data_IF_697566734041
#
_entry.id   IF_697566734041
#
_cell.length_a   1.000
_cell.length_b   1.000
_cell.length_c   1.000
_cell.angle_alpha   90.00
_cell.angle_beta   90.00
_cell.angle_gamma   90.00
#
_symmetry.space_group_name_H-M   'P 1'
#
loop_
_entity.id
_entity.type
_entity.pdbx_description
1 polymer ?
#
# COMPACT_ATOMS: atom_id res chain seq x y z
N UNK A 1 10.88 -6.67 -7.15
CA UNK A 1 10.17 -5.38 -5.51
C UNK A 1 10.85 -4.24 -6.31
N UNK A 2 12.18 -4.22 -5.86
CA UNK A 2 12.89 -2.52 -6.02
C UNK A 2 12.51 -1.78 -7.48
N UNK A 3 12.21 -2.85 -8.50
CA UNK A 3 11.63 -1.79 -9.77
C UNK A 3 10.19 -1.13 -9.56
N UNK A 4 9.46 -1.75 -9.41
CA UNK A 4 7.96 -1.48 -8.57
C UNK A 4 8.23 -0.40 -7.70
N UNK A 5 8.56 -0.87 -6.56
CA UNK A 5 8.76 0.71 -5.26
C UNK A 5 8.89 1.70 -5.93
N UNK A 6 10.59 2.06 -6.82
CA UNK A 6 10.77 3.02 -7.55
C UNK A 6 9.98 3.50 -8.52
N UNK A 7 9.59 2.26 -9.75
CA UNK A 7 8.18 3.48 -10.14
C UNK A 7 7.16 4.41 -9.72
N UNK A 8 6.01 3.32 -8.54
CA UNK A 8 5.33 4.09 -8.14
C UNK A 8 5.72 5.14 -6.64
N UNK A 9 6.75 5.15 -6.08
CA UNK A 9 7.21 5.84 -5.17
C UNK A 9 7.63 7.23 -5.90
N UNK A 10 8.43 7.05 -7.29
CA UNK A 10 8.58 7.96 -8.52
C UNK A 10 7.15 9.00 -8.68
N UNK A 11 6.40 8.06 -9.06
CA UNK A 11 5.06 8.84 -10.07
C UNK A 11 4.52 9.16 -8.76
N UNK A 12 4.09 8.69 -7.28
CA UNK A 12 3.43 9.20 -6.19
C UNK A 12 4.41 11.04 -5.93
N UNK A 13 5.70 10.98 -6.14
CA UNK A 13 6.21 12.15 -5.78
C UNK A 13 6.06 13.51 -6.99
N UNK A 14 5.97 12.56 -7.81
CA UNK A 14 5.70 13.65 -8.99
C UNK A 14 4.49 14.18 -8.95
N UNK A 15 3.34 13.01 -9.12
CA UNK A 15 2.32 13.62 -8.86
C UNK A 15 2.22 15.44 -8.06
N UNK A 16 2.47 14.90 -6.79
CA UNK A 16 2.64 15.32 -5.43
C UNK A 16 2.82 16.80 -6.23
N UNK A 17 4.10 16.85 -6.48
CA UNK A 17 4.82 18.06 -6.59
C UNK A 17 4.00 18.85 -7.92
N UNK A 18 3.57 18.00 -8.73
CA UNK A 18 2.27 18.75 -10.12
C UNK A 18 1.23 19.27 -9.50
N UNK A 19 0.75 18.19 -9.09
CA UNK A 19 -0.12 18.96 -8.56
C UNK A 19 -0.58 20.12 -7.80
N UNK A 20 0.57 20.09 -6.83
CA UNK A 20 1.10 21.15 -5.69
C UNK A 20 0.89 22.32 -6.12
N UNK A 21 1.84 22.49 -7.20
CA UNK A 21 2.24 23.29 -8.23
C UNK A 21 1.26 24.05 -9.09
N UNK A 22 0.32 23.19 -9.42
CA UNK A 22 -0.63 23.58 -10.65
C UNK A 22 -2.64 23.92 -10.11
N UNK A 23 -2.70 22.78 -8.56
CA UNK A 23 -4.00 23.53 -7.93
C UNK A 23 -4.12 24.27 -6.91
N UNK A 24 -4.98 25.14 -7.10
CA UNK A 24 -5.22 25.97 -5.75
C UNK A 24 -6.25 24.92 -4.58
N UNK A 25 -5.28 25.23 -3.28
CA UNK A 25 -5.96 24.46 -2.21
C UNK A 25 -7.53 24.20 -2.05
N UNK A 26 -7.70 23.47 -1.82
CA UNK A 26 -9.72 23.31 -1.87
C UNK A 26 -10.27 24.27 -3.20
N UNK A 27 -9.33 23.86 -4.52
CA UNK A 27 -10.32 24.15 -5.28
C UNK A 27 -10.40 23.02 -6.32
N UNK A 28 -11.76 22.76 -6.55
CA UNK A 28 -11.87 21.33 -7.57
C UNK A 28 -11.99 21.75 -8.68
N UNK A 29 -10.89 21.17 -9.26
CA UNK A 29 -10.78 20.95 -10.92
C UNK A 29 -11.25 19.22 -11.55
N UNK A 30 -12.42 19.17 -12.18
CA UNK A 30 -12.75 18.21 -13.02
C UNK A 30 -11.63 17.60 -13.83
N UNK A 31 -11.04 15.90 -13.54
CA UNK A 31 -10.59 15.54 -14.43
C UNK A 31 -11.20 14.67 -15.01
N UNK A 32 -11.76 13.72 -14.45
CA UNK A 32 -12.58 13.12 -15.55
C UNK A 32 -14.14 13.33 -15.27
N UNK A 33 -14.75 13.57 -15.96
CA UNK A 33 -16.66 14.25 -15.84
C UNK A 33 -16.96 13.36 -15.33
N UNK A 34 -17.96 12.75 -14.23
CA UNK A 34 -18.94 11.88 -13.21
C UNK A 34 -17.41 10.73 -12.43
N UNK A 35 -16.59 11.03 -12.85
CA UNK A 35 -15.67 10.38 -11.91
C UNK A 35 -14.28 10.50 -11.05
N UNK A 36 -13.68 11.45 -11.64
CA UNK A 36 -12.73 11.77 -10.96
C UNK A 36 -12.65 13.72 -10.83
N UNK A 37 -12.22 13.85 -9.74
CA UNK A 37 -11.58 15.21 -9.11
C UNK A 37 -10.44 15.55 -9.16
N UNK A 38 -9.76 16.50 -9.50
CA UNK A 38 -8.57 17.12 -8.20
C UNK A 38 -8.83 18.14 -7.81
N UNK A 39 -8.57 17.77 -6.50
CA UNK A 39 -8.71 18.32 -4.96
C UNK A 39 -7.79 18.82 -4.07
N UNK A 40 -6.98 19.83 -4.40
CA UNK A 40 -5.68 19.44 -3.27
C UNK A 40 -6.04 19.39 -2.24
N UNK A 41 -5.86 18.65 -1.06
CA UNK A 41 -5.75 19.08 0.18
C UNK A 41 -4.20 18.78 0.86
N UNK A 42 -4.35 19.32 2.49
CA UNK A 42 -2.83 18.62 3.50
C UNK A 42 -3.52 17.84 4.10
N UNK A 43 -3.16 16.89 4.62
CA UNK A 43 -3.79 16.27 5.24
C UNK A 43 -2.82 15.52 6.74
N UNK A 44 -3.28 15.92 7.92
CA UNK A 44 -2.67 15.81 8.88
C UNK A 44 -2.86 14.77 10.43
N UNK A 45 -4.15 13.85 9.47
CA UNK A 45 -3.63 12.71 9.96
C UNK A 45 -4.03 11.41 8.99
N UNK A 46 -4.36 10.40 9.66
CA UNK A 46 -4.69 9.21 8.69
C UNK A 46 -5.73 9.31 7.96
N UNK A 47 -6.27 7.99 7.49
CA UNK A 47 -8.10 7.97 6.66
C UNK A 47 -8.92 8.45 7.32
N UNK A 48 -9.48 9.95 6.67
CA UNK A 48 -10.68 10.65 7.51
C UNK A 48 -9.88 11.68 8.34
N UNK A 49 -9.04 11.67 8.43
CA UNK A 49 -8.27 12.79 9.14
C UNK A 49 -7.91 12.52 10.62
N UNK A 50 -8.35 11.19 10.78
CA UNK A 50 -8.33 10.25 12.28
C UNK A 50 -6.64 10.70 12.44
N UNK A 51 -6.50 11.11 14.08
CA UNK A 51 -5.41 11.60 14.08
C UNK A 51 -4.68 13.05 14.12
N UNK A 52 -5.00 13.25 13.42
CA UNK A 52 -5.07 14.78 12.81
C UNK A 52 -4.26 15.44 13.80
N UNK A 53 -2.82 15.86 13.66
CA UNK A 53 -1.92 16.93 14.28
C UNK A 53 -0.74 15.68 15.04
N UNK A 54 -1.60 14.34 14.90
CA UNK A 54 -0.39 13.61 15.41
C UNK A 54 0.90 13.05 14.87
N UNK A 55 1.39 13.65 13.85
CA UNK A 55 2.11 13.52 12.90
C UNK A 55 3.30 12.57 13.41
N UNK A 56 4.41 12.86 14.41
CA UNK A 56 5.29 12.02 15.24
C UNK A 56 4.42 10.41 15.13
N UNK A 57 3.68 10.77 16.15
CA UNK A 57 2.84 8.97 16.08
C UNK A 57 2.47 8.40 15.00
N UNK A 58 2.09 9.00 14.05
CA UNK A 58 1.85 8.98 12.84
C UNK A 58 3.19 8.06 11.61
N UNK A 59 4.15 8.99 11.98
CA UNK A 59 5.54 8.83 11.37
C UNK A 59 6.11 7.31 12.29
N UNK A 60 6.29 7.11 13.67
CA UNK A 60 6.33 6.07 14.20
C UNK A 60 5.81 4.91 13.82
N UNK A 61 4.18 4.99 13.69
CA UNK A 61 4.02 3.78 13.61
C UNK A 61 4.01 3.30 11.79
N UNK A 62 4.16 4.17 10.80
CA UNK A 62 4.62 4.37 10.05
C UNK A 62 6.18 3.31 9.66
N UNK A 63 6.90 3.59 10.28
CA UNK A 63 8.02 2.93 10.49
C UNK A 63 8.28 1.52 11.22
N UNK A 64 7.11 1.30 12.53
CA UNK A 64 7.27 -0.06 12.78
C UNK A 64 6.22 -1.01 11.61
N UNK A 65 5.15 -0.70 11.09
CA UNK A 65 4.67 -0.98 10.02
C UNK A 65 5.82 -1.93 9.15
N UNK A 66 6.87 -0.35 8.60
CA UNK A 66 7.57 -1.14 7.38
C UNK A 66 8.79 -2.04 8.23
N UNK A 67 9.39 -1.92 9.57
CA UNK A 67 10.04 -2.62 10.24
C UNK A 67 9.31 -3.78 9.75
N UNK A 68 7.98 -4.14 10.22
CA UNK A 68 7.36 -5.78 10.61
C UNK A 68 7.88 -6.27 9.03
N UNK A 69 7.39 -5.56 7.94
CA UNK A 69 7.38 -5.77 6.65
C UNK A 69 8.04 -6.80 5.96
N UNK A 70 9.31 -5.50 6.52
CA UNK A 70 10.98 -6.06 6.38
C UNK A 70 10.96 -7.32 6.64
N UNK A 71 11.15 -7.95 8.04
CA UNK A 71 11.49 -8.73 8.85
C UNK A 71 10.33 -9.78 8.20
N UNK A 72 9.00 -9.80 7.77
CA UNK A 72 8.50 -10.74 7.22
C UNK A 72 8.93 -10.92 5.86
N UNK A 73 9.27 -10.65 5.44
CA UNK A 73 10.41 -10.14 3.72
C UNK A 73 11.56 -10.97 3.85
N UNK A 74 12.44 -11.09 5.05
CA UNK A 74 13.88 -11.24 5.28
C UNK A 74 13.35 -13.10 5.52
N UNK A 75 12.22 -13.27 6.66
CA UNK A 75 12.04 -14.96 6.66
C UNK A 75 11.00 -15.66 5.23
N UNK A 76 10.75 -15.10 5.07
CA UNK A 76 10.31 -15.65 3.69
C UNK A 76 10.99 -16.29 2.73
N UNK A 77 11.07 -17.94 2.87
CA UNK A 77 12.13 -18.61 1.84
C UNK A 77 11.90 -18.73 0.48
N UNK A 78 10.68 -18.78 -0.13
CA UNK A 78 10.21 -18.73 -1.03
C UNK A 78 9.31 -17.36 -1.52
N UNK A 79 10.40 -16.30 -2.22
CA UNK A 79 10.03 -15.14 -2.75
C UNK A 79 9.40 -14.92 -4.24
N UNK A 80 8.21 -15.42 -3.85
CA UNK A 80 7.38 -15.92 -5.33
C UNK A 80 7.26 -14.62 -6.21
N UNK A 81 6.86 -13.98 -7.02
CA UNK A 81 6.68 -12.65 -7.71
C UNK A 81 5.74 -11.86 -7.32
N UNK A 82 4.54 -12.94 -7.06
CA UNK A 82 3.45 -12.10 -6.04
C UNK A 82 3.72 -11.40 -5.05
N UNK A 83 4.72 -12.02 -4.11
CA UNK A 83 5.21 -11.89 -2.74
C UNK A 83 6.00 -10.65 -3.26
N UNK A 84 7.32 -9.91 -4.68
CA UNK A 84 7.60 -9.06 -5.09
C UNK A 84 7.24 -7.69 -5.08
N UNK A 85 5.70 -8.19 -6.22
CA UNK A 85 4.92 -7.19 -5.88
C UNK A 85 4.15 -6.72 -5.75
N UNK A 86 3.73 -7.31 -4.47
CA UNK A 86 2.59 -7.03 -3.18
C UNK A 86 3.68 -6.06 -2.56
N UNK A 87 4.87 -6.23 -2.02
CA UNK A 87 6.58 -5.49 -1.17
C UNK A 87 6.45 -4.37 -2.01
N UNK A 88 6.63 -4.65 -3.11
CA UNK A 88 6.86 -3.37 -4.27
C UNK A 88 5.67 -1.84 -3.49
N UNK A 89 4.57 -2.46 -3.94
CA UNK A 89 3.23 -1.57 -3.67
C UNK A 89 3.18 -0.88 -2.59
N UNK A 90 3.24 -1.96 -1.82
CA UNK A 90 3.18 -1.78 0.29
C UNK A 90 4.33 -1.03 0.55
N UNK A 91 5.67 -1.08 -0.25
CA UNK A 91 6.76 0.01 0.51
C UNK A 91 6.41 1.54 -0.59
N UNK A 92 6.47 1.32 -1.61
CA UNK A 92 5.55 2.19 -2.55
C UNK A 92 5.03 3.65 -1.73
N UNK A 93 3.87 2.82 -1.40
CA UNK A 93 2.93 3.62 -0.80
C UNK A 93 3.67 4.20 1.01
N UNK A 94 3.79 3.38 1.64
CA UNK A 94 4.25 3.69 2.77
C UNK A 94 5.57 4.73 2.89
N UNK A 95 6.38 4.79 2.03
CA UNK A 95 7.85 5.61 2.09
C UNK A 95 6.75 6.89 1.00
N UNK A 96 6.01 6.65 0.34
CA UNK A 96 5.37 8.44 -0.31
C UNK A 96 4.71 9.06 0.61
N UNK A 97 3.95 8.51 1.72
CA UNK A 97 3.25 9.38 2.76
C UNK A 97 4.27 9.52 3.72
N UNK A 98 4.89 8.77 3.85
CA UNK A 98 5.96 9.14 4.88
C UNK A 98 7.41 10.36 4.70
N UNK A 99 7.56 10.14 3.30
CA UNK A 99 8.03 11.33 2.87
C UNK A 99 7.56 12.45 3.37
N UNK A 100 6.48 12.89 2.95
CA UNK A 100 5.48 13.99 3.11
C UNK A 100 5.47 14.11 4.43
N UNK A 101 5.13 12.86 5.40
CA UNK A 101 5.10 13.72 6.82
C UNK A 101 6.43 14.28 7.36
N UNK A 102 7.51 13.41 7.14
CA UNK A 102 9.15 13.92 7.27
C UNK A 102 9.20 15.51 7.22
N UNK A 103 8.83 15.87 5.64
CA UNK A 103 9.90 16.89 5.02
C UNK A 103 8.52 18.00 5.35
N UNK A 104 7.52 17.76 5.30
CA UNK A 104 6.28 18.79 5.10
C UNK A 104 5.58 19.08 6.69
N UNK A 105 5.38 17.59 7.21
CA UNK A 105 4.79 17.90 8.57
C UNK A 105 2.90 17.04 8.30
N UNK A 106 2.87 16.71 6.63
CA UNK A 106 1.55 16.85 6.43
C UNK A 106 1.70 15.92 5.21
N UNK A 107 0.56 15.57 4.30
CA UNK A 107 0.73 14.00 3.47
C UNK A 107 -0.45 15.49 2.54
N UNK A 108 0.06 15.42 1.09
CA UNK A 108 -0.69 15.96 0.29
C UNK A 108 -1.34 14.93 -0.74
N UNK A 109 -3.10 15.20 -0.36
CA UNK A 109 -3.99 14.27 -1.32
C UNK A 109 -4.42 15.25 -1.98
N UNK A 110 -5.20 14.56 -3.65
CA UNK A 110 -5.30 15.95 -4.80
C UNK A 110 -6.48 15.00 -5.48
N UNK A 111 -6.74 13.59 -5.15
CA UNK A 111 -7.66 12.91 -6.00
C UNK A 111 -8.83 12.33 -5.14
N UNK A 112 -10.22 13.17 -5.66
CA UNK A 112 -11.37 12.96 -5.07
C UNK A 112 -12.41 12.32 -5.91
N UNK A 113 -12.97 11.31 -5.51
CA UNK A 113 -14.28 10.45 -6.35
C UNK A 113 -15.10 11.90 -6.59
N UNK A 114 -15.52 11.97 -7.82
CA UNK A 114 -16.47 13.11 -8.23
C UNK A 114 -18.04 12.35 -7.91
N UNK A 115 -18.56 11.05 -7.83
CA UNK A 115 -19.61 10.71 -7.24
C UNK A 115 -19.62 10.68 -6.15
N UNK A 116 -18.46 10.40 -5.31
CA UNK A 116 -19.06 10.23 -3.64
C UNK A 116 -17.66 11.42 -2.97
N UNK A 117 -18.19 12.41 -3.18
CA UNK A 117 -17.55 13.33 -2.19
C UNK A 117 -17.34 13.63 -0.93
N UNK A 118 -17.90 12.59 0.08
CA UNK A 118 -17.66 12.58 1.33
C UNK A 118 -16.67 11.36 1.93
N UNK A 119 -16.09 10.61 0.25
CA UNK A 119 -14.91 9.60 0.24
C UNK A 119 -13.60 10.18 0.89
N UNK A 120 -13.01 10.26 1.54
CA UNK A 120 -11.66 11.77 1.75
C UNK A 120 -11.54 11.47 0.48
N UNK A 121 -10.27 12.88 -0.04
CA UNK A 121 -9.42 12.73 -0.68
C UNK A 121 -7.59 12.29 -0.54
N UNK A 122 -7.10 11.24 -1.39
CA UNK A 122 -6.03 9.93 -1.31
C UNK A 122 -5.08 10.58 -2.51
N UNK A 123 -4.24 9.87 -2.47
CA UNK A 123 -2.66 10.15 -3.25
C UNK A 123 -2.80 8.90 -3.97
N UNK A 124 -1.56 8.70 -4.80
CA UNK A 124 -0.93 7.45 -5.35
C UNK A 124 -0.47 6.67 -4.39
N UNK A 125 0.30 7.34 -3.50
CA UNK A 125 0.99 6.17 -2.38
C UNK A 125 -0.76 5.58 -1.76
N UNK A 126 -1.55 6.32 -1.62
CA UNK A 126 -2.95 5.58 -0.95
C UNK A 126 -3.17 4.36 -1.42
N UNK A 127 -3.34 4.92 -3.05
CA UNK A 127 -3.73 3.95 -4.27
C UNK A 127 -2.92 2.35 -4.20
N UNK A 128 -1.35 3.01 -3.71
CA UNK A 128 -0.57 1.60 -4.11
C UNK A 128 -0.43 0.96 -2.18
N UNK A 129 -0.81 1.58 -1.07
CA UNK A 129 -0.91 0.71 -0.38
C UNK A 129 -2.37 0.02 -0.22
N UNK A 130 -3.55 0.38 -0.82
CA UNK A 130 -4.47 -0.47 -1.20
C UNK A 130 -4.26 -1.75 -1.94
N UNK A 131 -3.40 -1.54 -3.05
CA UNK A 131 -3.31 -2.27 -4.10
C UNK A 131 -2.20 -3.48 -3.27
N UNK A 132 -1.35 -2.97 -2.33
CA UNK A 132 -0.53 -3.83 -1.79
C UNK A 132 -1.31 -4.42 -0.79
N UNK A 133 -2.04 -4.16 -0.06
CA UNK A 133 -2.76 -4.91 1.02
C UNK A 133 -3.64 -5.81 0.04
N UNK A 134 -4.40 -5.07 -1.21
CA UNK A 134 -5.23 -6.42 -1.94
C UNK A 134 -4.06 -7.98 -2.26
N UNK A 135 -3.06 -7.88 -2.46
CA UNK A 135 -2.04 -8.40 -3.08
C UNK A 135 -1.36 -9.17 -1.65
N UNK A 136 -1.41 -8.88 -0.93
CA UNK A 136 -0.67 -9.44 0.57
C UNK A 136 -2.00 -10.59 0.62
N UNK A 137 -3.32 -10.18 0.84
CA UNK A 137 -3.84 -11.11 1.41
C UNK A 137 -4.40 -11.93 0.37
N UNK A 138 -4.30 -11.88 -0.91
CA UNK A 138 -4.02 -13.30 -2.32
C UNK A 138 -3.15 -13.73 -2.55
N UNK A 139 -1.75 -12.83 -1.72
CA UNK A 139 -0.43 -13.90 -1.34
C UNK A 139 -0.75 -14.87 -0.13
N UNK A 140 -1.06 -14.43 0.85
CA UNK A 140 -1.73 -15.04 2.52
C UNK A 140 -2.65 -16.61 2.01
N UNK A 141 -3.65 -16.17 1.38
CA UNK A 141 -4.75 -17.29 0.79
C UNK A 141 -3.39 -18.13 0.01
N UNK A 142 -3.34 -17.89 -0.91
CA UNK A 142 -2.23 -18.56 -2.35
C UNK A 142 -1.60 -19.40 -1.26
N UNK A 143 -0.23 -19.27 -0.50
CA UNK A 143 0.23 -19.95 -0.11
C UNK A 143 -0.15 -20.68 1.33
N UNK A 144 -1.57 -19.81 2.10
CA UNK A 144 -1.98 -21.36 3.12
C UNK A 144 -2.47 -22.37 1.95
N UNK A 145 -3.09 -22.31 1.10
CA UNK A 145 -3.66 -23.68 0.45
C UNK A 145 -2.56 -24.14 -0.37
N UNK A 146 -1.34 -23.66 -0.77
CA UNK A 146 -0.29 -24.24 -0.96
C UNK A 146 0.19 -25.61 0.32
N UNK A 147 0.51 -24.96 1.38
CA UNK A 147 0.61 -25.98 2.43
C UNK A 147 -0.02 -27.14 2.71
N UNK A 148 -1.29 -26.44 2.28
CA UNK A 148 -2.20 -27.59 2.78
C UNK A 148 -2.35 -28.66 1.84
N UNK A 149 -2.15 -28.48 0.35
CA UNK A 149 -2.08 -29.12 -0.52
C UNK A 149 -0.74 -30.34 -0.18
N UNK A 150 0.65 -29.41 0.15
CA UNK A 150 1.55 -30.31 0.52
C UNK A 150 1.79 -31.11 1.85
N UNK A 151 1.08 -31.29 2.52
CA UNK A 151 0.63 -31.95 4.26
C UNK A 151 -0.54 -33.08 3.23
N UNK A 152 -1.00 -32.84 3.09
CA UNK A 152 -2.27 -33.70 2.46
C UNK A 152 -1.51 -34.59 1.69
N UNK A 153 -0.51 -34.47 0.74
CA UNK A 153 0.07 -35.69 -0.24
C UNK A 153 1.49 -36.07 0.39
N UNK A 154 2.23 -35.36 1.16
CA UNK A 154 2.93 -35.79 2.51
C UNK A 154 2.16 -36.80 3.18
N UNK A 155 1.04 -36.71 4.19
CA UNK A 155 -0.04 -37.66 4.77
C UNK A 155 -0.19 -39.05 3.84
N UNK A 156 -0.28 -39.03 2.66
CA UNK A 156 -0.80 -39.94 1.81
C UNK A 156 0.03 -40.76 1.65
N UNK A 157 1.45 -40.48 1.24
CA UNK A 157 2.30 -41.14 0.99
C UNK A 157 3.08 -42.08 2.23
N UNK A 158 3.30 -41.44 3.36
CA UNK A 158 3.35 -42.27 4.44
C UNK A 158 2.39 -43.04 4.61
N UNK A 159 0.85 -43.23 4.27
CA UNK A 159 -0.26 -44.03 4.55
C UNK A 159 0.20 -45.51 3.45
N UNK A 160 0.52 -44.96 2.47
CA UNK A 160 1.01 -45.99 1.50
C UNK A 160 2.21 -47.08 1.80
N UNK A 161 2.94 -46.21 2.08
CA UNK A 161 4.91 -47.30 2.57
C UNK A 161 4.03 -47.98 4.05
N UNK A 162 3.14 -47.69 4.93
CA UNK A 162 2.68 -48.68 5.74
C UNK A 162 1.46 -49.59 5.49
N UNK A 163 1.44 -49.68 4.44
CA UNK A 163 0.26 -50.76 4.08
C UNK A 163 0.77 -51.81 3.20
N UNK A 164 2.62 -51.38 2.69
CA UNK A 164 2.99 -52.27 1.42
C UNK A 164 4.00 -53.00 2.64
N UNK A 165 4.11 -53.00 3.65
CA UNK A 165 4.84 -53.61 5.29
C UNK A 165 4.17 -54.37 5.75
#
# INVERSE_FOLDING_TARGET
MMTIFVVIFSVDLISKYVCEANLTEHTLMTAIPGLIDFYLTYNTGAAWSILSGKQVFLIVLTLIFIAFFVWFYIKEKNKTWLLNITYGFIFAGCFGNLYDRVFFGKVRDFIQFHFWQSFPTFNVADMALTCGAILFVIYMIVYYVNITKQAKTSNNFQKEEKKDE
#
